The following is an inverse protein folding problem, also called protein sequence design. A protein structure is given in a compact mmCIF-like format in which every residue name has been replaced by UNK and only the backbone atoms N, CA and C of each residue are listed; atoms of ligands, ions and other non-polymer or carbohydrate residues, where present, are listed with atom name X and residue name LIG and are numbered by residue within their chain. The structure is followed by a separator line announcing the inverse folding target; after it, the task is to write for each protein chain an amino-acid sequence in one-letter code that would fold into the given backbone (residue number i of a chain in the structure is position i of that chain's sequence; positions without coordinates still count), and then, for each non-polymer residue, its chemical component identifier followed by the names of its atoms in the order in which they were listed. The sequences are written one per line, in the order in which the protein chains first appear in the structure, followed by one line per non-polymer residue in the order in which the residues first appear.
data_IF_954352583511
#
_entry.id   IF_954352583511
#
_cell.length_a   1.000
_cell.length_b   1.000
_cell.length_c   1.000
_cell.angle_alpha   90.00
_cell.angle_beta   90.00
_cell.angle_gamma   90.00
#
_symmetry.space_group_name_H-M   'P 1'
#
loop_
_entity.id
_entity.type
_entity.pdbx_description
1 polymer ?
#
# COMPACT_ATOMS: atom_id res chain seq x y z
N UNK A 1 16.05 -6.98 -5.43
CA UNK A 1 15.19 -8.04 -4.98
C UNK A 1 15.29 -8.44 -3.29
N UNK A 2 15.96 -9.68 -3.15
CA UNK A 2 16.00 -10.17 -1.72
C UNK A 2 16.44 -9.36 -0.87
N UNK A 3 17.17 -8.41 -0.57
CA UNK A 3 17.76 -7.58 0.26
C UNK A 3 16.70 -6.52 0.42
N UNK A 4 16.45 -5.86 -0.58
CA UNK A 4 15.12 -4.66 -0.72
C UNK A 4 13.83 -5.77 0.41
N UNK A 5 13.17 -6.60 0.26
CA UNK A 5 12.26 -7.43 0.26
C UNK A 5 12.51 -7.99 2.54
N UNK A 6 14.04 -8.28 2.37
CA UNK A 6 14.24 -8.25 3.84
C UNK A 6 14.11 -7.04 4.73
N UNK A 7 14.68 -5.73 3.91
CA UNK A 7 14.60 -4.42 4.65
C UNK A 7 13.09 -3.80 4.60
N UNK A 8 12.39 -4.27 3.64
CA UNK A 8 10.67 -3.51 3.76
C UNK A 8 9.92 -4.60 4.63
N UNK A 9 10.78 -5.71 4.45
CA UNK A 9 9.83 -6.87 5.73
C UNK A 9 10.18 -6.89 6.94
N UNK A 10 11.77 -5.89 7.04
CA UNK A 10 12.24 -5.89 8.45
C UNK A 10 11.59 -4.45 8.91
N UNK A 11 10.56 -3.22 8.31
CA UNK A 11 10.46 -2.59 8.79
C UNK A 11 9.07 -2.66 9.19
N UNK A 12 7.90 -3.24 7.98
CA UNK A 12 6.84 -4.09 8.34
C UNK A 12 6.70 -4.66 9.66
N UNK A 13 7.82 -5.87 10.12
CA UNK A 13 7.99 -6.44 11.42
C UNK A 13 8.20 -5.93 12.24
N UNK A 14 8.87 -4.41 12.62
CA UNK A 14 8.81 -3.80 13.77
C UNK A 14 7.63 -2.69 13.87
N UNK A 15 6.95 -2.57 12.62
CA UNK A 15 5.52 -1.76 12.63
C UNK A 15 4.50 -2.77 13.45
N UNK A 16 4.52 -4.08 13.45
CA UNK A 16 3.34 -4.89 13.92
C UNK A 16 3.17 -4.10 15.59
N UNK A 17 3.76 -4.08 16.57
CA UNK A 17 3.14 -4.22 17.65
C UNK A 17 2.98 -2.03 17.64
N UNK A 18 3.79 -1.30 16.64
CA UNK A 18 3.50 0.17 16.78
C UNK A 18 2.13 0.45 16.69
N UNK A 19 1.99 1.40 17.87
CA UNK A 19 0.66 1.85 17.89
C UNK A 19 0.83 3.82 17.95
N UNK A 20 0.67 4.64 16.93
CA UNK A 20 0.62 5.49 16.96
C UNK A 20 -1.19 6.14 16.78
N UNK A 21 -1.73 7.44 17.45
CA UNK A 21 -2.96 7.73 16.80
C UNK A 21 -2.91 8.79 15.74
N UNK A 22 -1.75 9.73 15.03
CA UNK A 22 -1.81 10.26 13.71
C UNK A 22 -1.69 9.07 12.42
N UNK A 23 -1.41 7.42 12.83
CA UNK A 23 -1.50 6.95 12.08
C UNK A 23 -2.52 6.06 11.65
N UNK A 24 -3.86 6.58 12.71
CA UNK A 24 -5.32 6.42 12.52
C UNK A 24 -5.97 7.53 11.85
N UNK A 25 -5.32 8.01 10.24
CA UNK A 25 -5.92 8.90 9.25
C UNK A 25 -6.58 8.23 8.00
N UNK A 26 -7.50 9.48 8.05
CA UNK A 26 -8.25 8.77 6.46
C UNK A 26 -7.14 9.83 5.70
N UNK A 27 -6.25 8.80 4.63
CA UNK A 27 -5.57 8.95 4.04
C UNK A 27 -5.96 8.37 2.27
N UNK A 28 -5.94 8.60 1.47
CA UNK A 28 -6.61 9.34 -0.22
C UNK A 28 -5.20 7.69 -0.38
N UNK A 29 -4.33 7.65 -0.02
CA UNK A 29 -3.62 6.23 -0.83
C UNK A 29 -3.30 5.40 0.37
N UNK A 30 -4.59 4.80 0.91
CA UNK A 30 -4.72 3.87 2.02
C UNK A 30 -5.58 2.77 0.65
N UNK A 31 -4.68 1.88 0.85
CA UNK A 31 -5.46 0.73 0.13
C UNK A 31 -6.83 0.11 0.48
N UNK A 32 -6.77 0.29 1.54
CA UNK A 32 -8.21 0.05 2.14
C UNK A 32 -9.60 1.48 1.56
N UNK A 33 -8.78 2.19 1.40
CA UNK A 33 -10.02 3.86 0.44
C UNK A 33 -9.84 3.07 -0.78
N UNK A 34 -9.15 1.91 -1.81
CA UNK A 34 -9.38 2.26 -2.81
C UNK A 34 -10.44 2.57 -3.93
N UNK A 35 -11.57 1.84 -3.46
CA UNK A 35 -13.25 1.34 -3.75
C UNK A 35 -13.31 3.09 -3.74
N UNK A 36 -13.54 3.87 -2.70
CA UNK A 36 -13.95 4.62 -1.96
C UNK A 36 -13.56 5.92 -2.94
N UNK A 37 -12.32 6.22 -3.23
CA UNK A 37 -11.16 6.77 -3.81
C UNK A 37 -11.58 6.68 -5.61
N UNK A 38 -11.65 5.75 -6.03
CA UNK A 38 -11.75 5.36 -7.51
C UNK A 38 -13.52 6.17 -7.94
N UNK A 39 -14.55 5.02 -6.88
CA UNK A 39 -15.56 6.14 -6.95
C UNK A 39 -15.90 7.51 -7.53
N UNK A 40 -15.05 7.95 -6.62
CA UNK A 40 -15.11 9.53 -6.66
C UNK A 40 -14.58 10.83 -7.62
N UNK A 41 -13.31 9.62 -7.98
CA UNK A 41 -12.42 9.77 -9.36
C UNK A 41 -12.51 9.82 -10.79
N UNK A 42 -13.38 8.54 -10.80
CA UNK A 42 -13.69 8.12 -12.21
C UNK A 42 -14.04 9.14 -13.36
N UNK A 43 -14.66 10.25 -13.03
CA UNK A 43 -15.55 11.34 -13.74
C UNK A 43 -13.80 12.01 -14.48
N UNK A 44 -12.62 11.89 -13.79
CA UNK A 44 -11.57 12.26 -14.47
C UNK A 44 -11.01 11.50 -15.22
N UNK A 45 -11.19 10.22 -15.20
CA UNK A 45 -10.52 9.73 -16.23
C UNK A 45 -11.19 9.30 -17.49
N UNK A 46 -10.83 9.60 -18.63
CA UNK A 46 -11.25 9.60 -20.10
C UNK A 46 -12.24 8.48 -20.33
N UNK A 47 -12.91 9.19 -20.77
CA UNK A 47 -14.69 8.05 -21.32
C UNK A 47 -14.22 7.10 -21.82
N UNK A 48 -13.28 7.05 -22.75
CA UNK A 48 -12.64 5.57 -23.56
C UNK A 48 -12.17 4.28 -22.38
N UNK A 49 -11.39 4.94 -21.47
CA UNK A 49 -11.01 4.34 -20.47
C UNK A 49 -11.87 3.52 -19.05
N UNK A 50 -12.83 4.27 -18.96
CA UNK A 50 -13.63 3.94 -18.09
C UNK A 50 -14.01 2.32 -17.94
N UNK A 51 -14.27 1.63 -18.60
CA UNK A 51 -14.99 0.62 -19.22
C UNK A 51 -13.91 -0.31 -18.94
N UNK A 52 -12.73 -0.46 -18.86
CA UNK A 52 -11.37 -0.83 -17.92
C UNK A 52 -11.29 -0.92 -16.62
N UNK A 53 -11.36 0.33 -16.44
CA UNK A 53 -11.53 0.84 -14.95
C UNK A 53 -12.95 0.00 -14.26
N UNK A 54 -13.66 0.38 -14.88
CA UNK A 54 -15.28 -1.00 -14.33
C UNK A 54 -14.66 -2.52 -14.03
N UNK A 55 -13.99 -3.03 -15.54
CA UNK A 55 -13.55 -4.01 -15.00
C UNK A 55 -12.67 -4.79 -14.15
N UNK A 56 -11.06 -4.05 -13.38
CA UNK A 56 -10.52 -3.89 -12.63
C UNK A 56 -11.52 -3.64 -10.95
N UNK A 57 -12.46 -3.16 -10.91
CA UNK A 57 -13.60 -2.02 -9.85
C UNK A 57 -13.99 -3.49 -9.56
N UNK A 58 -14.32 -4.30 -10.88
CA UNK A 58 -15.32 -5.84 -10.09
C UNK A 58 -14.73 -6.65 -10.03
N UNK A 59 -13.53 -7.11 -10.63
CA UNK A 59 -12.34 -8.03 -10.48
C UNK A 59 -11.93 -8.05 -8.75
N UNK A 60 -11.93 -6.59 -8.56
CA UNK A 60 -11.45 -6.57 -6.58
C UNK A 60 -12.54 -6.50 -6.02
N UNK A 61 -13.77 -6.48 -6.15
CA UNK A 61 -15.40 -6.60 -5.18
C UNK A 61 -15.17 -8.50 -5.69
N UNK A 62 -15.17 -8.90 -6.44
CA UNK A 62 -15.41 -10.27 -6.50
C UNK A 62 -13.92 -11.28 -6.19
N UNK A 63 -12.87 -10.68 -6.10
CA UNK A 63 -11.86 -11.69 -5.93
C UNK A 63 -11.44 -11.39 -4.48
N UNK A 64 -11.09 -9.69 -4.31
CA UNK A 64 -10.21 -9.46 -3.39
C UNK A 64 -11.17 -8.84 -1.98
N UNK A 65 -11.91 -8.41 -2.23
CA UNK A 65 -12.80 -7.82 -0.99
C UNK A 65 -13.64 -9.11 -0.03
N UNK A 66 -13.83 -9.91 -0.71
CA UNK A 66 -14.45 -11.10 0.18
C UNK A 66 -12.91 -11.23 0.92
N UNK A 67 -11.78 -11.32 0.78
CA UNK A 67 -10.56 -11.72 1.79
C UNK A 67 -9.95 -10.60 2.18
N UNK A 68 -10.22 -9.46 2.35
CA UNK A 68 -9.51 -8.26 3.32
C UNK A 68 -10.08 -8.26 4.81
N UNK A 69 -11.39 -8.59 5.26
CA UNK A 69 -11.90 -8.84 6.55
C UNK A 69 -10.46 -9.76 7.50
N UNK A 70 -9.85 -10.53 6.40
CA UNK A 70 -8.69 -11.85 7.11
C UNK A 70 -7.28 -11.17 7.01
N UNK A 71 -7.05 -10.31 6.57
CA UNK A 71 -5.91 -9.68 6.36
C UNK A 71 -5.55 -8.87 7.66
N UNK A 72 -4.34 -8.82 8.03
CA UNK A 72 -3.55 -8.44 9.67
C UNK A 72 -3.72 -7.02 8.80
N UNK A 73 -3.72 -5.99 9.75
CA UNK A 73 -3.59 -4.62 10.25
C UNK A 73 -2.55 -4.15 10.82
N UNK A 74 -1.77 -2.94 10.16
CA UNK A 74 -0.23 -2.48 11.52
C UNK A 74 -0.29 -1.43 10.45
N UNK A 75 0.92 -0.62 11.41
CA UNK A 75 1.04 0.71 10.89
C UNK A 75 2.22 0.37 9.63
N UNK A 76 1.71 0.66 8.04
CA UNK A 76 2.93 0.20 7.16
C UNK A 76 3.12 1.70 7.16
N UNK A 77 4.62 0.93 5.95
CA UNK A 77 5.42 2.73 4.96
C UNK A 77 3.89 3.09 4.27
N UNK A 78 3.37 2.20 3.30
CA UNK A 78 2.34 2.54 2.46
C UNK A 78 2.96 3.33 1.42
N UNK A 79 4.40 3.67 0.97
CA UNK A 79 4.77 4.05 -0.22
C UNK A 79 6.57 3.49 -0.39
N UNK A 80 6.27 1.85 -0.64
CA UNK A 80 7.95 1.56 -0.25
C UNK A 80 8.41 1.82 -1.91
N UNK A 81 8.18 2.29 -2.83
CA UNK A 81 8.39 2.40 -4.21
C UNK A 81 9.91 2.52 -4.71
N UNK A 82 10.65 2.47 -5.62
CA UNK A 82 12.00 2.17 -5.84
C UNK A 82 12.40 3.61 -6.19
N UNK A 83 11.67 5.16 -5.94
CA UNK A 83 12.24 5.88 -5.59
C UNK A 83 12.85 6.23 -3.65
N UNK A 84 11.93 5.61 -3.32
CA UNK A 84 12.02 5.40 -1.44
C UNK A 84 12.72 4.43 -0.99
N UNK A 85 13.59 4.02 -1.75
CA UNK A 85 14.57 2.99 -1.60
C UNK A 85 16.06 3.32 -1.95
N UNK A 86 17.00 3.13 -0.99
CA UNK A 86 18.20 3.50 -1.65
C UNK A 86 19.31 2.18 -1.31
N UNK A 87 20.02 1.88 -2.37
CA UNK A 87 21.49 0.48 -2.23
C UNK A 87 22.21 1.27 -2.08
N UNK A 88 22.77 1.15 -1.00
CA UNK A 88 24.38 1.25 -1.11
C UNK A 88 25.60 0.34 -1.85
N UNK A 89 26.61 0.68 -1.91
CA UNK A 89 27.91 -0.53 -2.51
C UNK A 89 27.90 -1.69 -2.28
N UNK A 90 27.55 -2.07 -0.96
CA UNK A 90 27.60 -3.36 -0.31
C UNK A 90 26.28 -3.92 -0.62
N UNK A 91 25.38 -3.26 -1.11
CA UNK A 91 23.81 -3.76 -1.04
C UNK A 91 23.10 -3.74 0.20
N UNK A 92 23.14 -3.01 0.99
CA UNK A 92 22.41 -2.57 1.93
C UNK A 92 21.19 -1.39 1.49
N UNK A 93 20.08 -2.04 1.48
CA UNK A 93 18.82 -1.04 1.73
C UNK A 93 18.82 -0.38 2.85
N UNK A 94 18.32 1.01 2.22
CA UNK A 94 17.87 2.00 3.54
C UNK A 94 16.54 2.56 2.67
N UNK A 95 15.48 2.76 3.39
CA UNK A 95 13.76 2.60 3.15
C UNK A 95 13.71 4.58 4.02
N UNK A 96 13.09 5.46 2.95
CA UNK A 96 13.13 6.83 3.23
C UNK A 96 11.69 7.27 3.12
N UNK A 97 11.21 8.31 3.48
CA UNK A 97 10.16 9.04 3.10
C UNK A 97 8.73 8.01 3.87
N UNK A 98 8.74 8.21 5.11
CA UNK A 98 7.53 7.79 6.16
C UNK A 98 6.55 8.68 5.82
N UNK A 99 6.19 9.69 4.94
CA UNK A 99 4.97 10.86 4.94
C UNK A 99 3.63 10.17 5.21
N UNK A 100 3.83 8.78 4.14
CA UNK A 100 2.55 7.87 4.13
C UNK A 100 2.29 6.85 5.08
N UNK A 101 2.96 6.84 5.73
CA UNK A 101 2.17 5.87 7.20
C UNK A 101 1.33 5.99 7.14
N UNK A 102 0.05 4.97 7.76
CA UNK A 102 -1.09 4.92 7.86
C UNK A 102 -1.44 3.55 8.79
N UNK A 103 -2.21 3.21 9.19
CA UNK A 103 -2.55 1.67 9.94
C UNK A 103 -3.86 1.29 8.68
N UNK A 104 -2.73 0.33 7.97
CA UNK A 104 -3.69 -0.11 6.85
C UNK A 104 -3.40 -1.97 6.95
N UNK A 105 -3.32 -2.37 5.55
CA UNK A 105 -3.49 -4.21 5.44
C UNK A 105 -1.54 -4.44 5.35
N UNK A 106 -1.11 -4.99 6.47
CA UNK A 106 0.11 -5.49 6.66
C UNK A 106 0.74 -5.76 5.56
N UNK A 107 0.20 -6.12 4.64
CA UNK A 107 0.40 -6.70 3.28
C UNK A 107 0.69 -5.77 2.02
N UNK A 108 0.52 -4.90 2.25
CA UNK A 108 0.24 -3.74 1.43
C UNK A 108 1.64 -2.94 1.10
N UNK A 109 2.69 -2.55 2.17
CA UNK A 109 4.13 -3.03 1.72
C UNK A 109 4.84 -3.76 1.08
N UNK A 110 4.24 -5.01 1.19
CA UNK A 110 5.01 -6.11 0.44
C UNK A 110 4.36 -5.74 -1.31
N UNK A 111 3.43 -6.04 -1.21
CA UNK A 111 2.31 -5.44 -2.81
C UNK A 111 3.05 -4.15 -3.13
N UNK A 112 3.37 -3.58 -3.06
CA UNK A 112 3.90 -1.62 -3.27
C UNK A 112 5.55 -1.69 -4.08
N UNK A 113 5.81 -2.62 -3.17
CA UNK A 113 7.45 -3.22 -3.13
C UNK A 113 7.45 -4.06 -4.19
N UNK A 114 6.73 -5.13 -4.87
CA UNK A 114 6.48 -6.51 -5.96
C UNK A 114 7.21 -6.16 -7.01
#
# INVERSE_FOLDING_TARGET
WAAVGAAVGGVAAAMLDFKHEAAQREFVWDLRRCEEVIAARTADVAAERRPLLEGFVRAYRDEVAPLLPQLRLSVVHNDPNDYNLVVDGAGQVGVLDFGDMVHSYTCADAAICA
#
